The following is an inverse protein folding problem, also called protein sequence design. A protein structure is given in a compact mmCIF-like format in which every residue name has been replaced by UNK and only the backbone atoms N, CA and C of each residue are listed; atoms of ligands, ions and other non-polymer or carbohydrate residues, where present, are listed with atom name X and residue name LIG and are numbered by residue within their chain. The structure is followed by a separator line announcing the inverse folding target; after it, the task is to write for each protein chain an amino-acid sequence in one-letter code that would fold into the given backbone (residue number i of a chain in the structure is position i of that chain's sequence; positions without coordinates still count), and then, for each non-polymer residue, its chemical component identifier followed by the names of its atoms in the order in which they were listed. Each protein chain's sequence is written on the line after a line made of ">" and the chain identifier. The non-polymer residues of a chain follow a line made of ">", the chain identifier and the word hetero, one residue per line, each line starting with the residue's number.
data_IF_895413611583
#
_entry.id   IF_895413611583
#
_cell.length_a   1.000
_cell.length_b   1.000
_cell.length_c   1.000
_cell.angle_alpha   90.00
_cell.angle_beta   90.00
_cell.angle_gamma   90.00
#
_symmetry.space_group_name_H-M   'P 1'
#
loop_
_entity.id
_entity.type
_entity.pdbx_description
1 polymer ?
#
# COMPACT_ATOMS: atom_id res chain seq x y z
N UNK A 1 -10.44 -16.15 13.02
CA UNK A 1 -10.63 -15.01 13.02
C UNK A 1 -9.41 -14.11 12.45
N UNK A 2 -9.33 -13.87 10.79
CA UNK A 2 -8.50 -12.73 10.36
C UNK A 2 -8.51 -11.30 11.00
N UNK A 3 -7.36 -10.87 11.30
CA UNK A 3 -7.39 -9.82 12.02
C UNK A 3 -7.68 -8.38 11.17
N UNK A 4 -7.81 -7.02 11.41
CA UNK A 4 -7.57 -5.88 10.72
C UNK A 4 -9.07 -5.51 10.18
N UNK A 5 -10.58 -6.15 10.59
CA UNK A 5 -11.70 -5.83 9.71
C UNK A 5 -12.53 -4.73 9.99
N UNK A 6 -12.00 -3.92 11.10
CA UNK A 6 -12.54 -2.36 10.85
C UNK A 6 -12.18 -1.50 11.25
N UNK A 7 -12.84 -0.37 10.59
CA UNK A 7 -12.06 1.11 10.07
C UNK A 7 -12.15 1.53 11.74
N UNK A 8 -13.01 1.13 12.59
CA UNK A 8 -12.51 1.35 14.68
C UNK A 8 -11.15 0.90 14.76
N UNK A 9 -10.78 0.02 14.25
CA UNK A 9 -8.98 -0.30 14.67
C UNK A 9 -8.30 0.74 13.94
N UNK A 10 -8.41 0.53 12.29
CA UNK A 10 -7.13 1.53 12.09
C UNK A 10 -7.09 3.06 12.45
N UNK A 11 -8.68 3.45 12.82
CA UNK A 11 -7.55 5.05 14.10
C UNK A 11 -6.97 4.92 15.20
N UNK A 12 -7.85 3.43 15.85
CA UNK A 12 -6.93 3.31 16.93
C UNK A 12 -5.66 3.01 16.35
N UNK A 13 -4.69 2.12 16.21
CA UNK A 13 -3.70 1.92 15.81
C UNK A 13 -3.19 2.62 15.17
N UNK A 14 -3.75 3.81 13.96
CA UNK A 14 -3.06 4.97 13.62
C UNK A 14 -2.56 5.56 15.06
N UNK A 15 -3.44 6.14 15.73
CA UNK A 15 -3.16 7.14 17.28
C UNK A 15 -2.20 6.58 17.58
N UNK A 16 -2.22 5.15 18.45
CA UNK A 16 -1.22 3.93 19.09
C UNK A 16 0.13 4.01 18.39
N UNK A 17 0.12 4.15 17.01
CA UNK A 17 1.51 4.42 16.67
C UNK A 17 1.94 5.58 16.73
N UNK A 18 1.27 6.58 16.80
CA UNK A 18 2.01 8.08 16.68
C UNK A 18 1.91 8.48 15.48
N UNK A 19 0.81 8.54 14.49
CA UNK A 19 0.82 8.35 13.27
C UNK A 19 0.37 9.31 12.81
N UNK A 20 0.09 10.47 11.77
CA UNK A 20 -0.70 11.67 11.82
C UNK A 20 -2.34 10.98 10.70
N UNK A 21 -1.68 10.17 10.00
CA UNK A 21 -2.13 9.85 8.60
C UNK A 21 -2.33 8.00 8.45
N UNK A 22 -3.84 7.55 8.13
CA UNK A 22 -3.88 6.56 7.84
C UNK A 22 -4.85 5.78 6.84
N UNK A 23 -4.57 4.94 6.17
CA UNK A 23 -5.46 4.37 4.91
C UNK A 23 -5.37 2.79 4.86
N UNK A 24 -6.52 2.63 4.48
CA UNK A 24 -6.85 0.97 4.18
C UNK A 24 -6.43 0.92 2.97
N UNK A 25 -6.19 -0.60 1.68
CA UNK A 25 -6.62 -0.47 0.56
C UNK A 25 -7.95 -1.05 0.64
N UNK A 26 -8.38 -1.67 -1.06
CA UNK A 26 -9.87 -1.91 -0.76
C UNK A 26 -10.46 -2.90 -0.40
N UNK A 27 -9.46 -3.81 0.15
CA UNK A 27 -9.71 -5.10 1.06
C UNK A 27 -10.11 -4.94 2.12
N UNK A 28 -9.70 -3.88 2.74
CA UNK A 28 -8.90 -3.45 4.15
C UNK A 28 -7.57 -4.83 5.07
N UNK A 29 -7.51 -5.40 4.38
CA UNK A 29 -6.32 -5.93 4.80
C UNK A 29 -5.03 -5.48 4.66
N UNK A 30 -4.63 -4.69 3.81
CA UNK A 30 -3.29 -3.77 3.78
C UNK A 30 -3.84 -2.32 4.54
N UNK A 31 -3.29 -2.05 5.54
CA UNK A 31 -2.85 -0.61 6.13
C UNK A 31 -1.66 0.10 5.74
N UNK A 32 -2.16 1.39 5.19
CA UNK A 32 -0.44 2.08 5.57
C UNK A 32 -0.95 3.41 6.45
N UNK A 33 0.30 3.81 7.35
CA UNK A 33 0.23 4.59 7.81
C UNK A 33 1.50 5.70 7.73
N UNK A 34 1.24 7.10 7.58
CA UNK A 34 2.33 7.88 7.47
C UNK A 34 2.30 9.39 8.07
N UNK A 35 3.49 9.88 8.28
CA UNK A 35 3.39 11.37 9.09
C UNK A 35 2.65 12.30 7.81
N UNK A 36 2.37 14.00 8.75
CA UNK A 36 1.21 14.92 8.18
C UNK A 36 2.69 15.38 7.38
N UNK A 37 3.57 15.17 7.29
CA UNK A 37 4.92 15.72 6.03
C UNK A 37 4.70 15.78 4.58
N UNK A 38 3.85 14.26 4.49
CA UNK A 38 3.62 13.80 3.43
C UNK A 38 2.58 13.83 2.80
N UNK A 39 2.18 13.45 1.90
CA UNK A 39 1.00 13.88 0.77
C UNK A 39 0.76 11.99 0.13
N UNK A 40 -0.44 11.74 -0.29
CA UNK A 40 -0.48 10.26 -0.36
C UNK A 40 -1.24 10.51 -1.38
N UNK A 41 -0.97 9.74 -2.77
CA UNK A 41 -2.30 10.00 -4.09
C UNK A 41 -1.70 8.21 -4.14
N UNK A 42 -2.98 7.74 -4.66
CA UNK A 42 -3.07 6.54 -4.73
C UNK A 42 -3.23 6.16 -6.36
N UNK A 43 -1.76 5.50 -6.86
CA UNK A 43 -2.11 4.83 -8.10
C UNK A 43 -2.95 3.96 -8.04
N UNK A 44 -3.11 2.91 -7.76
CA UNK A 44 -3.74 2.03 -7.93
C UNK A 44 -4.06 1.14 -6.47
N UNK A 45 -5.38 0.98 -6.35
CA UNK A 45 -6.05 -0.34 -5.36
C UNK A 45 -6.76 -1.35 -5.47
N UNK A 46 -6.21 -2.38 -5.07
CA UNK A 46 -7.12 -3.36 -5.41
C UNK A 46 -6.87 -4.60 -4.58
N UNK A 47 -7.35 -5.99 -4.43
CA UNK A 47 -7.97 -6.63 -3.59
C UNK A 47 -6.69 -7.33 -2.65
N UNK A 48 -5.10 -7.18 -3.62
CA UNK A 48 -4.17 -7.82 -2.99
C UNK A 48 -3.15 -7.17 -3.07
N UNK A 49 -3.40 -6.01 -3.69
CA UNK A 49 -2.14 -4.55 -3.58
C UNK A 49 -2.98 -3.32 -3.29
N UNK A 50 -1.81 -2.20 -2.66
CA UNK A 50 -2.13 -0.99 -2.82
C UNK A 50 -0.27 -0.23 -3.13
N UNK A 51 -0.89 0.59 -3.89
CA UNK A 51 0.24 1.24 -4.88
C UNK A 51 -0.26 3.10 -4.48
N UNK A 52 0.75 3.57 -3.41
CA UNK A 52 0.75 4.93 -3.04
C UNK A 52 2.19 5.81 -3.48
N UNK A 53 1.88 7.00 -4.38
CA UNK A 53 2.88 7.97 -4.61
C UNK A 53 2.63 8.89 -3.20
N UNK A 54 4.19 9.01 -2.56
CA UNK A 54 4.06 10.15 -1.53
C UNK A 54 5.41 11.08 -1.80
N UNK A 55 4.93 11.79 -1.76
CA UNK A 55 5.48 13.81 -1.80
C UNK A 55 5.61 13.89 -0.39
N UNK A 56 7.07 14.57 -0.39
CA UNK A 56 7.14 15.16 0.99
C UNK A 56 6.72 17.06 0.81
N UNK A 57 5.66 17.10 1.31
CA UNK A 57 5.44 18.84 1.12
C UNK A 57 6.41 19.72 1.16
N UNK A 58 7.25 19.92 2.07
CA UNK A 58 8.79 20.81 1.52
C UNK A 58 10.00 20.00 1.11
N UNK A 59 10.03 19.24 0.68
CA UNK A 59 11.63 18.70 0.30
C UNK A 59 11.44 18.49 -1.39
N UNK A 60 10.52 18.24 -2.06
CA UNK A 60 10.01 18.02 -3.23
C UNK A 60 10.94 16.45 -3.77
N UNK A 61 10.46 16.18 -2.24
CA UNK A 61 11.12 14.27 -2.69
C UNK A 61 9.83 13.77 -2.94
N UNK A 62 9.66 12.76 -3.55
CA UNK A 62 9.00 11.89 -4.16
C UNK A 62 9.30 10.31 -4.36
N UNK A 63 8.30 9.39 -4.02
CA UNK A 63 8.45 7.91 -4.21
C UNK A 63 7.43 7.30 -4.11
N UNK A 64 7.51 5.97 -4.58
CA UNK A 64 6.11 5.10 -4.76
C UNK A 64 6.43 3.91 -3.78
N UNK A 65 5.36 3.36 -3.07
CA UNK A 65 5.23 2.47 -2.29
C UNK A 65 4.46 1.60 -2.67
N UNK A 66 3.97 0.28 -3.30
CA UNK A 66 3.68 -0.43 -3.49
C UNK A 66 3.39 -1.77 -2.52
N UNK A 67 2.37 -1.86 -1.67
CA UNK A 67 2.56 -2.90 -0.64
C UNK A 67 1.50 -4.01 -1.07
N UNK A 68 1.85 -5.42 -0.96
CA UNK A 68 1.18 -6.59 -1.55
C UNK A 68 1.07 -7.84 -0.83
N UNK A 69 -0.17 -8.06 -0.40
CA UNK A 69 -0.90 -9.30 0.44
C UNK A 69 -0.83 -10.64 -0.68
N UNK A 70 0.08 -11.15 -1.13
CA UNK A 70 0.11 -11.94 -1.94
C UNK A 70 -0.59 -13.61 -1.49
N UNK A 71 -1.72 -13.37 -1.97
CA UNK A 71 -2.45 -14.71 -2.26
C UNK A 71 -1.64 -16.06 -2.97
N UNK A 72 -1.80 -17.15 -2.56
CA UNK A 72 -0.98 -18.07 -3.16
C UNK A 72 -1.55 -18.88 -3.99
N UNK A 73 -2.66 -18.41 -4.98
CA UNK A 73 -3.18 -19.06 -6.49
C UNK A 73 -3.13 -18.45 -7.46
N UNK A 74 -2.61 -19.33 -8.93
CA UNK A 74 -1.94 -18.37 -9.88
C UNK A 74 -2.70 -17.66 -10.46
N UNK A 75 -3.73 -17.87 -10.66
CA UNK A 75 -4.59 -16.57 -11.22
C UNK A 75 -4.68 -15.14 -10.25
N UNK A 76 -4.95 -15.48 -8.97
CA UNK A 76 -4.23 -13.92 -7.87
C UNK A 76 -3.11 -13.79 -8.22
N UNK A 77 -1.72 -14.41 -8.41
CA UNK A 77 -0.63 -13.94 -8.74
C UNK A 77 -0.26 -13.02 -10.11
N UNK A 78 -1.07 -13.65 -11.30
CA UNK A 78 -1.05 -12.90 -12.39
C UNK A 78 -1.76 -11.75 -12.50
N UNK A 79 -2.95 -11.59 -11.78
CA UNK A 79 -3.68 -10.20 -11.40
C UNK A 79 -2.56 -9.09 -10.79
N UNK A 80 -1.84 -9.29 -9.94
CA UNK A 80 -0.69 -8.62 -9.11
C UNK A 80 0.12 -8.03 -10.08
N UNK A 81 0.34 -9.45 -10.86
CA UNK A 81 1.61 -8.94 -11.55
C UNK A 81 1.08 -7.65 -12.77
N UNK A 82 -0.21 -8.09 -13.10
CA UNK A 82 -1.18 -7.17 -14.46
C UNK A 82 -0.44 -5.69 -13.60
N UNK A 83 -1.39 -5.39 -12.32
CA UNK A 83 -1.24 -4.15 -11.66
C UNK A 83 -0.50 -3.49 -11.17
N UNK A 84 1.09 -4.45 -10.86
CA UNK A 84 2.27 -3.89 -10.90
C UNK A 84 3.20 -3.15 -11.95
N UNK A 85 3.01 -4.34 -12.85
CA UNK A 85 3.11 -4.18 -14.44
C UNK A 85 2.31 -2.44 -14.55
N UNK A 86 1.12 -1.86 -14.84
CA UNK A 86 0.26 -0.74 -14.33
C UNK A 86 1.26 -0.06 -14.22
N UNK A 87 1.43 -0.26 -12.72
CA UNK A 87 2.22 1.03 -11.84
C UNK A 87 3.48 1.22 -12.46
N UNK A 88 4.13 0.27 -12.86
CA UNK A 88 5.75 0.45 -13.48
C UNK A 88 5.77 1.11 -14.65
N UNK A 89 4.87 1.39 -15.25
CA UNK A 89 4.39 2.05 -16.72
C UNK A 89 3.99 3.81 -16.01
N UNK A 90 3.45 3.69 -14.86
CA UNK A 90 2.83 4.98 -14.53
C UNK A 90 3.96 5.77 -14.11
N UNK A 91 5.15 5.18 -13.55
CA UNK A 91 5.69 5.82 -12.29
C UNK A 91 7.32 6.07 -13.06
N UNK A 92 7.61 7.46 -12.64
CA UNK A 92 8.96 7.88 -12.96
C UNK A 92 10.09 7.95 -11.84
N UNK A 93 9.36 7.72 -10.65
CA UNK A 93 10.63 7.60 -9.10
C UNK A 93 10.51 6.78 -8.72
N UNK A 94 11.64 6.72 -7.56
CA UNK A 94 11.92 5.80 -6.66
C UNK A 94 10.75 4.74 -6.45
N UNK A 95 11.11 3.18 -6.90
CA UNK A 95 9.75 2.76 -6.51
C UNK A 95 10.28 1.15 -5.41
N UNK A 96 8.93 0.99 -4.08
CA UNK A 96 9.62 0.03 -3.52
C UNK A 96 8.34 -0.40 -3.36
N UNK A 97 8.65 -1.86 -3.46
CA UNK A 97 7.36 -3.39 -3.41
C UNK A 97 8.10 -4.21 -2.34
N UNK A 98 6.65 -4.21 -1.64
CA UNK A 98 6.90 -5.15 -0.20
C UNK A 98 5.84 -5.44 -0.04
N UNK A 99 5.66 -6.81 1.09
CA UNK A 99 4.58 -7.71 0.63
C UNK A 99 4.85 -8.68 2.20
N UNK A 100 4.05 -9.14 2.25
CA UNK A 100 3.79 -10.33 3.87
C UNK A 100 3.21 -11.48 3.06
N UNK A 101 3.75 -12.28 2.55
CA UNK A 101 3.48 -13.91 2.36
C UNK A 101 4.52 -14.06 1.55
N UNK A 102 4.49 -15.90 1.43
CA UNK A 102 5.80 -16.23 0.37
C UNK A 102 5.63 -15.61 -1.05
N UNK A 103 6.61 -14.58 -1.39
CA UNK A 103 6.64 -14.26 -2.86
C UNK A 103 8.18 -15.37 -2.47
N UNK A 104 7.87 -16.66 -3.21
CA UNK A 104 8.88 -17.57 -3.78
C UNK A 104 8.61 -16.87 -5.37
N UNK A 105 10.26 -16.61 -5.11
CA UNK A 105 10.27 -15.95 -6.71
C UNK A 105 10.78 -17.60 -7.71
#
# INVERSE_FOLDING_TARGET
>A
MEPFQGPHDLDKYRSSLGMDKAMANYSSKIWVFWNADWEAEVISDSYQQISIKFKHGRLQREFVISTVYAICCALERLELWESLEYVADEINHPWLVGGGGGISM
#
